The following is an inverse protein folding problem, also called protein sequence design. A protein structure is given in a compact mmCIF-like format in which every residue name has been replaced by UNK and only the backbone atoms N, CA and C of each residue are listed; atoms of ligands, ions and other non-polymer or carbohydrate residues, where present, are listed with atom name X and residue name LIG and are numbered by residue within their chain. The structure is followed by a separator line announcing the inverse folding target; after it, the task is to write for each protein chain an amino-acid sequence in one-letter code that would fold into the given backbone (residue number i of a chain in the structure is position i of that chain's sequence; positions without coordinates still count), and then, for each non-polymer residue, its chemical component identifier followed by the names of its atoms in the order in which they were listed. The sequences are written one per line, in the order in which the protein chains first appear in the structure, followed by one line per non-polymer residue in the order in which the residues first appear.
data_IF_724907044013
#
_entry.id   IF_724907044013
#
_cell.length_a   1.000
_cell.length_b   1.000
_cell.length_c   1.000
_cell.angle_alpha   90.00
_cell.angle_beta   90.00
_cell.angle_gamma   90.00
#
_symmetry.space_group_name_H-M   'P 1'
#
loop_
_entity.id
_entity.type
_entity.pdbx_description
1 polymer ?
#
# COMPACT_ATOMS: atom_id res chain seq x y z
N UNK A 1 -24.25 -0.15 -5.49
CA UNK A 1 -23.51 -0.67 -5.04
C UNK A 1 -22.52 0.00 -4.31
N UNK A 2 -22.62 0.24 -3.26
CA UNK A 2 -21.15 1.08 -2.70
C UNK A 2 -20.50 0.27 -2.02
N UNK A 3 -19.29 0.10 -2.21
CA UNK A 3 -18.49 -1.01 -1.94
C UNK A 3 -17.59 0.05 -1.00
N UNK A 4 -17.94 0.21 0.51
CA UNK A 4 -17.47 0.47 1.32
C UNK A 4 -16.07 -0.52 1.48
N UNK A 5 -14.92 -0.23 1.27
CA UNK A 5 -13.53 -0.41 1.65
C UNK A 5 -13.84 -0.17 3.37
N UNK A 6 -14.07 -1.40 4.01
CA UNK A 6 -13.96 -1.31 5.47
C UNK A 6 -12.93 -0.86 6.03
N UNK A 7 -12.77 -0.38 6.86
CA UNK A 7 -11.29 -0.40 7.33
C UNK A 7 -10.82 -1.91 7.98
N UNK A 8 -9.98 -2.55 7.34
CA UNK A 8 -9.99 -3.47 7.60
C UNK A 8 -8.70 -3.26 8.65
N UNK A 9 -8.98 -3.87 9.87
CA UNK A 9 -8.04 -3.82 10.74
C UNK A 9 -6.77 -4.27 10.25
N UNK A 10 -6.36 -5.42 9.66
CA UNK A 10 -5.16 -5.78 9.47
C UNK A 10 -4.46 -4.93 8.14
N UNK A 11 -4.94 -4.15 7.75
CA UNK A 11 -4.38 -2.62 6.93
C UNK A 11 -3.55 -2.06 7.50
N UNK A 12 -2.38 -2.20 7.30
CA UNK A 12 -1.00 -1.51 7.36
C UNK A 12 -1.32 -0.19 6.92
N UNK A 13 -1.53 0.64 8.19
CA UNK A 13 -1.61 2.14 8.10
C UNK A 13 -0.93 3.33 7.14
N UNK A 14 0.20 3.01 7.03
CA UNK A 14 1.08 3.18 5.88
C UNK A 14 0.57 2.95 4.49
N UNK A 15 0.48 1.64 4.25
CA UNK A 15 -0.31 1.34 3.40
C UNK A 15 -1.24 2.48 2.93
N UNK A 16 -2.28 2.49 4.02
CA UNK A 16 -3.48 2.77 3.74
C UNK A 16 -3.22 4.42 3.46
N UNK A 17 -2.41 4.88 4.17
CA UNK A 17 -2.18 6.47 3.78
C UNK A 17 -1.45 6.20 2.40
N UNK A 18 -0.24 5.88 1.93
CA UNK A 18 -0.22 6.11 0.35
C UNK A 18 -1.77 5.67 -0.37
N UNK A 19 -2.04 4.72 -0.12
CA UNK A 19 -3.17 4.76 -1.34
C UNK A 19 -4.06 5.78 -1.52
N UNK A 20 -4.29 6.63 -0.37
CA UNK A 20 -4.71 7.99 -0.30
C UNK A 20 -4.32 9.28 -0.82
N UNK A 21 -2.76 8.96 -1.13
CA UNK A 21 -2.40 9.81 -1.89
C UNK A 21 -1.61 10.04 -2.65
N UNK A 22 -1.05 8.48 -3.00
CA UNK A 22 -1.01 8.26 -4.54
C UNK A 22 -1.96 8.16 -5.62
N UNK A 23 -1.44 9.03 -6.99
CA UNK A 23 -2.03 9.30 -8.15
C UNK A 23 -2.27 7.94 -8.61
N UNK A 24 -1.74 6.60 -8.55
CA UNK A 24 -1.56 5.65 -9.49
C UNK A 24 -2.77 5.02 -8.29
N UNK A 25 -2.56 4.77 -7.29
CA UNK A 25 -3.56 4.03 -6.51
C UNK A 25 -4.95 4.39 -6.52
N UNK A 26 -5.17 5.90 -6.82
CA UNK A 26 -6.21 6.43 -6.56
C UNK A 26 -6.91 6.06 -8.40
N UNK A 27 -6.10 6.01 -9.18
CA UNK A 27 -6.51 5.56 -10.56
C UNK A 27 -7.22 4.50 -10.34
N UNK A 28 -6.21 3.56 -9.83
CA UNK A 28 -6.67 1.98 -9.80
C UNK A 28 -8.46 1.90 -9.13
N UNK A 29 -8.38 2.23 -8.38
CA UNK A 29 -9.29 2.64 -7.23
C UNK A 29 -10.61 3.15 -7.73
N UNK A 30 -10.88 4.13 -9.01
CA UNK A 30 -11.61 4.39 -9.98
C UNK A 30 -12.31 3.52 -10.39
N UNK A 31 -10.86 3.08 -11.16
CA UNK A 31 -11.48 1.99 -12.35
C UNK A 31 -11.98 0.85 -12.14
N UNK A 32 -11.90 0.37 -10.62
CA UNK A 32 -12.09 -0.69 -10.22
C UNK A 32 -13.72 -0.65 -9.71
N UNK A 33 -13.72 0.73 -9.12
CA UNK A 33 -14.97 0.90 -8.42
C UNK A 33 -16.09 1.30 -9.55
N UNK A 34 -15.85 2.11 -10.55
CA UNK A 34 -16.04 2.01 -11.87
C UNK A 34 -16.45 0.63 -12.75
N UNK A 35 -16.30 -0.28 -12.00
CA UNK A 35 -16.55 -1.94 -13.14
C UNK A 35 -15.92 -1.91 -13.91
N UNK A 36 -15.05 -0.91 -14.50
CA UNK A 36 -14.49 -1.03 -16.12
C UNK A 36 -13.37 -2.04 -15.97
N UNK A 37 -13.21 -2.43 -17.48
CA UNK A 37 -12.46 -3.26 -17.57
C UNK A 37 -11.06 -2.45 -18.02
N UNK A 38 -9.96 -3.09 -17.45
CA UNK A 38 -8.63 -2.06 -17.92
C UNK A 38 -8.72 -2.15 -19.31
N UNK A 39 -8.65 -1.10 -20.15
CA UNK A 39 -8.27 -1.07 -21.21
C UNK A 39 -7.16 -1.94 -21.92
N UNK A 40 -6.20 -2.35 -21.43
CA UNK A 40 -5.10 -2.94 -21.47
C UNK A 40 -4.51 -3.52 -20.30
N UNK A 41 -4.36 -5.10 -20.84
CA UNK A 41 -3.50 -5.69 -19.90
C UNK A 41 -1.99 -5.27 -19.13
N UNK A 42 -1.11 -4.14 -20.24
CA UNK A 42 -0.19 -3.42 -19.50
C UNK A 42 -0.45 -2.53 -18.28
N UNK A 43 -1.88 -2.02 -18.34
CA UNK A 43 -2.00 -1.63 -17.59
C UNK A 43 -2.50 -1.54 -15.89
N UNK A 44 -2.88 -2.93 -15.83
CA UNK A 44 -2.89 -4.20 -15.22
C UNK A 44 -1.82 -4.24 -14.64
N UNK A 45 -1.16 -4.92 -15.05
CA UNK A 45 0.53 -5.31 -14.63
C UNK A 45 1.04 -3.97 -13.97
N UNK A 46 0.59 -2.63 -14.69
CA UNK A 46 1.49 -1.22 -13.60
C UNK A 46 1.04 -1.18 -12.76
N UNK A 47 -0.11 -1.47 -12.81
CA UNK A 47 -0.88 -1.24 -11.03
C UNK A 47 -0.22 -2.06 -10.32
N UNK A 48 -0.24 -3.65 -10.70
CA UNK A 48 0.35 -4.46 -9.89
C UNK A 48 1.80 -4.18 -9.37
N UNK A 49 2.45 -4.65 -10.57
CA UNK A 49 3.89 -3.98 -9.87
C UNK A 49 3.77 -2.60 -9.22
N UNK A 50 3.28 -1.60 -8.95
CA UNK A 50 3.61 -0.42 -8.36
C UNK A 50 3.08 -1.17 -6.90
N UNK A 51 1.59 -1.35 -6.36
CA UNK A 51 1.18 -2.07 -5.28
C UNK A 51 1.89 -3.11 -4.78
N UNK A 52 2.72 -3.89 -5.22
CA UNK A 52 3.85 -5.24 -4.68
C UNK A 52 4.58 -4.39 -4.41
N UNK A 53 5.35 -3.23 -5.27
CA UNK A 53 6.77 -2.73 -4.81
C UNK A 53 6.41 -1.71 -3.62
N UNK A 54 5.22 -0.97 -3.81
CA UNK A 54 5.22 -0.18 -2.36
C UNK A 54 5.04 -1.12 -1.20
N UNK A 55 4.17 -2.26 -1.16
CA UNK A 55 4.22 -2.77 0.20
C UNK A 55 5.41 -3.14 0.50
N UNK A 56 6.42 -3.50 -0.45
CA UNK A 56 7.35 -4.47 -0.29
C UNK A 56 8.37 -3.19 0.11
N UNK A 57 8.23 -1.95 -0.09
CA UNK A 57 8.82 -0.48 0.73
C UNK A 57 8.51 -0.43 1.91
N UNK A 58 7.02 -0.04 2.66
CA UNK A 58 6.60 -0.31 3.21
C UNK A 58 7.03 -0.82 4.37
N UNK A 59 6.93 -2.27 4.18
CA UNK A 59 7.13 -3.34 4.94
C UNK A 59 8.82 -3.38 5.36
N UNK A 60 9.74 -3.27 4.44
CA UNK A 60 11.07 -2.90 4.84
C UNK A 60 11.52 -1.61 5.50
N UNK A 61 10.67 -0.78 5.34
CA UNK A 61 10.59 0.42 6.17
C UNK A 61 10.23 0.47 7.62
N UNK A 62 9.10 -0.23 7.93
CA UNK A 62 8.87 -0.89 9.21
C UNK A 62 9.89 -1.89 10.13
N UNK A 63 10.50 -2.94 8.98
CA UNK A 63 11.35 -3.69 9.68
C UNK A 63 12.60 -2.88 10.23
N UNK A 64 13.30 -2.03 9.23
CA UNK A 64 14.15 -1.32 9.58
C UNK A 64 13.88 -0.38 10.80
N UNK A 65 12.99 0.34 11.15
CA UNK A 65 12.58 1.24 11.86
C UNK A 65 12.51 0.61 13.46
N UNK A 66 12.14 -1.09 13.76
CA UNK A 66 12.18 -1.73 14.16
C UNK A 66 13.34 -1.98 15.02
N UNK A 67 14.13 -2.35 13.64
CA UNK A 67 15.72 -2.74 14.23
C UNK A 67 16.38 -1.73 14.92
N UNK A 68 15.94 -0.82 14.57
CA UNK A 68 17.00 0.71 15.20
C UNK A 68 15.95 0.34 16.39
N UNK A 69 14.87 0.88 16.85
CA UNK A 69 14.52 0.63 18.55
C UNK A 69 14.77 0.09 19.29
N UNK A 70 14.75 -1.75 18.43
CA UNK A 70 15.78 -2.67 19.11
C UNK A 70 17.07 -2.24 19.74
N UNK A 71 17.67 -1.95 18.14
CA UNK A 71 19.28 -1.80 18.75
C UNK A 71 19.28 -0.48 20.18
N UNK A 72 18.68 0.71 19.82
CA UNK A 72 19.08 1.69 21.13
C UNK A 72 18.25 1.38 22.35
N UNK A 73 17.37 0.13 22.18
CA UNK A 73 17.18 -0.45 24.21
C UNK A 73 18.10 -1.05 23.67
N UNK A 74 18.93 -1.79 23.40
CA UNK A 74 19.92 -2.79 23.74
C UNK A 74 21.16 -2.36 24.34
N UNK A 75 21.62 -0.87 23.09
CA UNK A 75 22.76 -0.14 23.64
C UNK A 75 22.61 0.91 24.84
N UNK A 76 21.88 1.42 24.93
CA UNK A 76 21.39 2.64 25.93
C UNK A 76 21.21 1.57 27.59
N UNK A 77 21.60 0.43 27.27
CA UNK A 77 21.09 0.06 29.05
C UNK A 77 22.62 -0.79 29.58
#
# INVERSE_FOLDING_TARGET
MRVVVVNDPYVNPLVAAHIKRCHMCRRHDRLVAEGRQYPDEVLLERFAAHVRATIARIKMATEDAQLREDYDRTQLR
#
